data_IF_545905300301
#
_entry.id   IF_545905300301
#
_cell.length_a   1.000
_cell.length_b   1.000
_cell.length_c   1.000
_cell.angle_alpha   90.00
_cell.angle_beta   90.00
_cell.angle_gamma   90.00
#
_symmetry.space_group_name_H-M   'P 1'
#
loop_
_entity.id
_entity.type
_entity.pdbx_description
1 polymer ?
#
# COMPACT_ATOMS: atom_id res chain seq x y z
N UNK A 1 -22.90 -9.30 -11.43
CA UNK A 1 -21.80 -8.79 -10.63
C UNK A 1 -21.82 -6.97 -11.31
N UNK A 2 -22.15 -6.06 -10.96
CA UNK A 2 -22.07 -5.01 -11.33
C UNK A 2 -20.13 -4.05 -11.52
N UNK A 3 -20.49 -3.94 -12.69
CA UNK A 3 -19.24 -3.09 -13.00
C UNK A 3 -19.33 -1.65 -12.10
N UNK A 4 -18.61 -1.49 -10.60
CA UNK A 4 -18.39 -0.09 -10.71
C UNK A 4 -17.67 0.46 -11.68
N UNK A 5 -18.40 1.67 -12.31
CA UNK A 5 -17.30 2.76 -12.84
C UNK A 5 -15.84 2.80 -12.32
N UNK A 6 -14.90 2.17 -12.96
CA UNK A 6 -13.71 2.53 -12.75
C UNK A 6 -13.69 4.66 -13.16
N UNK A 7 -13.19 4.86 -12.32
CA UNK A 7 -13.22 6.30 -12.19
C UNK A 7 -11.77 6.28 -12.96
N UNK A 8 -11.37 7.02 -14.10
CA UNK A 8 -10.60 7.46 -14.40
C UNK A 8 -9.56 8.15 -13.80
N UNK A 9 -8.80 7.79 -12.94
CA UNK A 9 -7.34 8.48 -12.38
C UNK A 9 -6.83 8.94 -13.31
N UNK A 10 -6.60 10.47 -12.41
CA UNK A 10 -6.07 11.27 -13.75
C UNK A 10 -4.15 10.52 -13.48
N UNK A 11 -3.89 9.50 -13.28
CA UNK A 11 -2.87 8.62 -13.29
C UNK A 11 -3.00 7.16 -14.36
N UNK A 12 -4.52 7.35 -15.25
CA UNK A 12 -4.81 6.83 -16.36
C UNK A 12 -5.06 7.38 -17.14
N UNK A 13 -5.16 8.44 -17.19
CA UNK A 13 -4.83 9.59 -18.46
C UNK A 13 -3.21 9.48 -19.06
N UNK A 14 -2.67 9.92 -17.91
CA UNK A 14 -1.39 10.33 -18.02
C UNK A 14 -0.83 8.92 -19.14
N UNK A 15 -0.85 7.87 -18.49
CA UNK A 15 -0.83 5.97 -18.79
C UNK A 15 -1.53 6.22 -20.52
N UNK A 16 -1.95 6.62 -20.40
CA UNK A 16 -2.76 6.51 -21.57
C UNK A 16 -2.32 7.14 -22.78
N UNK A 17 -1.53 9.00 -22.46
CA UNK A 17 -1.31 9.38 -23.00
C UNK A 17 0.19 9.15 -23.48
N UNK A 18 1.12 8.10 -22.35
CA UNK A 18 2.17 7.67 -22.84
C UNK A 18 1.80 6.61 -24.28
N UNK A 19 1.29 5.41 -23.59
CA UNK A 19 0.67 4.47 -24.00
C UNK A 19 0.56 5.13 -25.66
N UNK A 20 0.43 5.76 -26.17
CA UNK A 20 0.08 6.45 -27.50
C UNK A 20 1.41 6.26 -28.16
N UNK A 21 2.44 6.42 -27.65
CA UNK A 21 3.66 6.75 -28.23
C UNK A 21 3.83 5.29 -29.09
N UNK A 22 4.75 5.72 -30.24
CA UNK A 22 5.23 4.58 -30.68
C UNK A 22 6.16 3.75 -30.15
N UNK A 23 6.71 2.56 -29.70
CA UNK A 23 7.09 1.33 -28.83
C UNK A 23 8.51 2.44 -28.98
N UNK A 24 9.57 2.58 -29.16
CA UNK A 24 10.49 3.12 -29.48
C UNK A 24 10.65 4.22 -28.79
N UNK A 25 10.04 5.26 -28.86
CA UNK A 25 9.81 6.85 -28.23
C UNK A 25 9.21 6.50 -26.65
N UNK A 26 7.95 5.34 -26.52
CA UNK A 26 7.78 5.01 -25.16
C UNK A 26 8.72 5.02 -24.50
N UNK A 27 9.97 3.63 -24.89
CA UNK A 27 10.82 3.37 -24.12
C UNK A 27 12.01 4.03 -23.58
N UNK A 28 11.98 5.38 -24.49
CA UNK A 28 13.32 6.09 -24.21
C UNK A 28 11.72 7.52 -22.91
N UNK A 29 10.88 7.64 -23.45
CA UNK A 29 10.20 8.70 -22.44
C UNK A 29 10.31 7.98 -20.99
N UNK A 30 9.88 6.21 -20.82
CA UNK A 30 10.02 5.84 -19.38
C UNK A 30 11.19 5.63 -18.93
N UNK A 31 12.46 5.16 -19.97
CA UNK A 31 13.61 5.42 -19.03
C UNK A 31 14.39 7.04 -19.21
N UNK A 32 13.60 7.94 -19.34
CA UNK A 32 14.22 9.46 -19.23
C UNK A 32 13.13 9.71 -17.66
N UNK A 33 12.50 9.06 -17.55
CA UNK A 33 11.56 9.51 -16.15
C UNK A 33 11.92 8.82 -15.22
N UNK A 34 12.48 7.94 -15.42
CA UNK A 34 13.07 6.16 -14.45
C UNK A 34 14.65 7.37 -14.41
N UNK A 35 15.33 8.38 -15.24
CA UNK A 35 16.52 8.94 -14.63
C UNK A 35 16.22 9.92 -14.12
N UNK A 36 15.15 10.66 -14.30
CA UNK A 36 14.46 12.09 -13.47
C UNK A 36 14.12 11.81 -12.31
N UNK A 37 13.54 10.54 -12.04
CA UNK A 37 13.07 10.10 -10.79
C UNK A 37 14.06 9.79 -10.21
N UNK A 38 15.15 8.91 -9.98
CA UNK A 38 16.60 8.59 -9.78
C UNK A 38 17.45 9.93 -9.20
N UNK A 39 17.42 11.02 -9.98
CA UNK A 39 18.13 12.51 -9.59
C UNK A 39 17.36 13.21 -8.45
N UNK A 40 15.77 12.76 -8.61
CA UNK A 40 14.62 14.15 -7.65
C UNK A 40 14.57 15.04 -8.51
N UNK A 41 14.30 14.96 -10.13
CA UNK A 41 13.97 15.98 -11.21
C UNK A 41 12.64 15.26 -11.52
N UNK A 42 11.78 14.56 -10.67
CA UNK A 42 10.43 14.46 -11.69
C UNK A 42 9.53 16.13 -11.00
N UNK A 43 9.37 16.70 -12.44
CA UNK A 43 7.62 17.55 -11.67
C UNK A 43 7.08 16.93 -11.05
N UNK A 44 6.40 18.17 -10.27
CA UNK A 44 5.93 18.04 -9.50
C UNK A 44 4.56 17.49 -9.03
N UNK A 45 3.72 17.93 -10.93
CA UNK A 45 2.64 17.45 -11.10
C UNK A 45 2.96 16.01 -11.48
N UNK A 46 3.96 15.11 -11.89
CA UNK A 46 3.95 14.22 -12.30
C UNK A 46 3.73 13.30 -10.94
N UNK A 47 4.57 13.52 -10.08
CA UNK A 47 4.82 13.41 -8.32
C UNK A 47 2.84 13.15 -7.71
N UNK A 48 2.61 14.37 -7.84
CA UNK A 48 1.13 14.05 -7.84
C UNK A 48 -0.24 13.33 -7.93
N UNK A 49 0.02 13.00 -9.43
CA UNK A 49 -0.39 11.68 -9.93
C UNK A 49 0.36 10.48 -9.76
N UNK A 50 1.26 10.14 -9.34
CA UNK A 50 1.72 8.96 -9.15
C UNK A 50 1.97 7.96 -8.22
N UNK A 51 1.03 7.00 -8.44
CA UNK A 51 0.78 6.16 -7.39
C UNK A 51 2.09 5.26 -6.58
N UNK A 52 3.25 5.36 -7.52
CA UNK A 52 4.70 5.07 -7.09
C UNK A 52 5.63 6.17 -5.79
N UNK A 53 4.84 6.91 -5.63
CA UNK A 53 5.59 8.22 -4.36
C UNK A 53 4.74 8.16 -3.69
N UNK A 54 4.99 7.98 -2.83
CA UNK A 54 4.37 7.99 -1.11
C UNK A 54 5.46 7.03 -0.13
N UNK A 55 4.40 6.93 0.95
CA UNK A 55 5.24 6.20 2.41
C UNK A 55 4.17 4.69 2.51
N UNK A 56 3.32 4.75 2.05
CA UNK A 56 2.61 3.54 1.82
C UNK A 56 1.43 3.16 1.08
N UNK A 57 1.41 2.19 0.00
CA UNK A 57 -0.06 1.89 -0.70
C UNK A 57 -1.14 0.82 0.05
N UNK A 58 -1.90 1.30 -0.26
CA UNK A 58 -2.75 0.67 0.26
C UNK A 58 -3.92 -0.15 -0.57
N UNK A 59 -3.43 -1.68 -1.09
CA UNK A 59 -4.93 -2.19 -1.92
C UNK A 59 -5.86 -2.71 -1.35
N UNK A 60 -7.32 -2.85 -1.92
CA UNK A 60 -8.48 -4.01 -1.15
C UNK A 60 -8.70 -5.13 -2.59
N UNK A 61 -8.22 -6.68 -1.96
CA UNK A 61 -8.86 -7.63 -2.76
C UNK A 61 -9.96 -8.06 -2.54
N UNK A 62 -10.67 -7.39 -1.64
CA UNK A 62 -12.02 -7.77 -0.95
C UNK A 62 -13.07 -7.76 -2.20
N UNK A 63 -13.30 -6.72 -2.82
CA UNK A 63 -14.45 -6.03 -4.04
C UNK A 63 -14.10 -7.61 -5.12
N UNK A 64 -12.81 -7.99 -5.42
CA UNK A 64 -12.47 -9.18 -5.94
C UNK A 64 -12.70 -10.82 -5.47
N UNK A 65 -13.15 -10.77 -4.17
CA UNK A 65 -13.35 -11.82 -3.77
C UNK A 65 -12.12 -13.02 -3.30
N UNK A 66 -10.91 -12.57 -3.67
CA UNK A 66 -9.61 -13.22 -3.29
C UNK A 66 -8.95 -12.66 -2.05
N UNK A 67 -7.81 -13.89 -1.69
CA UNK A 67 -7.25 -13.24 -0.11
C UNK A 67 -6.33 -12.46 -0.36
N UNK A 68 -5.62 -11.76 0.59
CA UNK A 68 -4.40 -10.70 0.33
C UNK A 68 -3.47 -11.21 -0.36
N UNK A 69 -3.20 -10.89 -1.49
CA UNK A 69 -1.87 -11.07 -1.99
C UNK A 69 -0.29 -10.42 -1.87
N UNK A 70 0.31 -10.63 -1.75
CA UNK A 70 1.72 -9.86 -1.44
C UNK A 70 1.95 -9.42 -2.83
N UNK A 71 2.38 -8.14 -2.88
CA UNK A 71 2.89 -7.30 -4.25
C UNK A 71 4.60 -7.35 -3.87
N UNK A 72 5.20 -7.22 -5.05
CA UNK A 72 6.29 -6.82 -5.29
C UNK A 72 6.59 -5.54 -4.76
N UNK A 73 7.68 -4.64 -4.64
CA UNK A 73 8.19 -3.20 -4.55
C UNK A 73 8.16 -2.88 -5.81
N UNK A 74 8.00 -1.39 -6.62
CA UNK A 74 8.41 -1.29 -7.95
C UNK A 74 9.80 -0.96 -7.81
N UNK A 75 10.87 -0.57 -8.77
CA UNK A 75 12.08 -0.03 -8.90
C UNK A 75 12.13 1.44 -9.51
N UNK A 76 10.80 1.37 -9.41
CA UNK A 76 10.07 3.42 -9.54
C UNK A 76 9.58 3.72 -8.42
N UNK A 77 9.90 5.22 -8.16
CA UNK A 77 9.33 5.77 -7.58
C UNK A 77 9.78 5.35 -5.62
N UNK A 78 9.57 6.05 -4.39
CA UNK A 78 10.03 5.56 -3.15
C UNK A 78 9.19 5.08 -2.17
N UNK A 79 7.97 4.15 -3.15
CA UNK A 79 7.28 3.05 -2.12
C UNK A 79 7.72 2.46 -1.40
N UNK A 80 8.13 2.14 -0.19
CA UNK A 80 8.59 1.29 0.74
C UNK A 80 7.45 0.40 1.07
N UNK A 81 6.28 0.76 1.26
CA UNK A 81 5.76 -0.21 2.31
C UNK A 81 4.38 -0.51 1.29
N UNK A 82 3.45 -1.61 1.20
CA UNK A 82 2.79 -2.02 0.54
C UNK A 82 1.48 -3.22 1.46
N UNK A 83 0.46 -2.43 1.13
CA UNK A 83 -0.29 -3.45 2.24
C UNK A 83 -1.76 -3.81 1.45
N UNK A 84 -1.84 -5.13 1.82
CA UNK A 84 -2.93 -5.58 0.61
C UNK A 84 -4.19 -6.12 1.59
N UNK A 85 -5.35 -6.09 1.30
CA UNK A 85 -6.71 -6.38 2.18
C UNK A 85 -7.28 -7.54 1.35
N UNK A 86 -7.46 -8.44 1.86
CA UNK A 86 -8.15 -9.63 1.31
C UNK A 86 -9.53 -9.79 1.26
N UNK A 87 -9.85 -10.52 1.49
CA UNK A 87 -11.73 -11.02 1.24
C UNK A 87 -12.09 -11.01 2.86
N UNK A 88 -12.95 -10.51 3.23
CA UNK A 88 -13.52 -10.47 4.61
C UNK A 88 -14.28 -12.42 4.13
N UNK A 89 -13.95 -12.85 5.60
CA UNK A 89 -14.36 -14.42 5.72
C UNK A 89 -14.62 -14.76 7.14
N UNK A 90 -15.85 -15.97 7.37
CA UNK A 90 -16.18 -15.90 8.54
C UNK A 90 -15.34 -17.50 9.07
N UNK A 91 -14.87 -17.64 10.03
CA UNK A 91 -14.19 -18.48 11.01
C UNK A 91 -14.73 -19.17 12.11
N UNK A 92 -14.85 -20.23 12.26
CA UNK A 92 -15.72 -20.97 13.80
C UNK A 92 -14.38 -21.25 14.54
N UNK A 93 -14.32 -20.83 15.70
CA UNK A 93 -12.91 -20.96 16.43
C UNK A 93 -13.91 -21.64 18.23
N UNK A 94 -13.27 -22.48 18.34
CA UNK A 94 -13.57 -23.21 19.90
C UNK A 94 -12.75 -22.78 21.15
N UNK A 95 -13.60 -21.76 21.42
CA UNK A 95 -12.67 -21.39 23.07
C UNK A 95 -12.58 -22.57 23.85
N UNK A 96 -11.56 -22.06 25.10
CA UNK A 96 -11.23 -23.38 25.69
C UNK A 96 -12.42 -23.44 26.64
N UNK A 97 -13.48 -23.02 26.79
CA UNK A 97 -14.76 -23.26 28.01
C UNK A 97 -15.32 -24.01 26.91
N UNK A 98 -14.85 -24.96 25.41
CA UNK A 98 -15.63 -25.63 24.81
C UNK A 98 -17.12 -24.73 24.19
N UNK A 99 -17.25 -23.63 24.08
CA UNK A 99 -18.10 -22.99 23.30
C UNK A 99 -17.57 -22.77 21.91
N UNK A 100 -18.67 -22.71 21.07
CA UNK A 100 -18.29 -22.26 19.41
C UNK A 100 -18.61 -20.69 19.06
N UNK A 101 -17.93 -19.76 18.75
CA UNK A 101 -17.51 -18.55 18.23
C UNK A 101 -17.16 -18.85 17.30
N UNK A 102 -18.03 -17.75 16.10
CA UNK A 102 -17.89 -17.44 14.59
C UNK A 102 -17.46 -16.07 14.51
N UNK A 103 -16.24 -15.64 14.25
CA UNK A 103 -15.54 -14.62 13.95
C UNK A 103 -15.74 -13.79 12.43
N UNK A 104 -14.93 -12.61 12.35
CA UNK A 104 -15.24 -12.43 10.79
C UNK A 104 -13.54 -11.79 10.86
N UNK A 105 -13.12 -12.44 10.12
CA UNK A 105 -11.58 -11.95 9.37
C UNK A 105 -11.12 -11.06 8.45
N UNK A 106 -10.11 -10.39 8.46
CA UNK A 106 -9.71 -9.91 6.82
C UNK A 106 -8.09 -10.46 7.26
N UNK A 107 -7.50 -11.15 6.29
CA UNK A 107 -5.94 -11.28 6.30
C UNK A 107 -5.50 -9.97 5.63
N UNK A 108 -4.16 -9.52 6.15
CA UNK A 108 -3.42 -8.30 5.71
C UNK A 108 -2.27 -8.86 4.91
N UNK A 109 -1.87 -8.70 3.77
CA UNK A 109 -0.39 -8.80 3.53
C UNK A 109 0.37 -7.80 3.40
N UNK A 110 1.74 -7.69 3.91
CA UNK A 110 2.35 -6.32 3.82
C UNK A 110 3.90 -6.97 3.46
N UNK A 111 4.19 -5.80 2.38
CA UNK A 111 5.31 -6.49 1.45
C UNK A 111 6.27 -5.09 1.94
N UNK A 112 7.74 -5.19 2.42
CA UNK A 112 8.50 -3.99 2.96
C UNK A 112 9.60 -3.91 2.47
N UNK A 113 10.39 -2.98 2.34
CA UNK A 113 11.43 -2.17 1.80
C UNK A 113 12.51 -2.33 2.98
N UNK A 114 13.53 -3.43 3.25
CA UNK A 114 14.51 -4.12 3.92
C UNK A 114 15.71 -3.04 4.07
N UNK A 115 15.25 -2.34 2.51
CA UNK A 115 16.64 -1.12 2.48
C UNK A 115 16.20 -0.37 2.93
N UNK A 116 15.53 -0.10 3.46
CA UNK A 116 15.07 1.74 4.28
C UNK A 116 15.11 1.24 6.12
N UNK A 117 14.36 0.13 6.26
CA UNK A 117 14.55 -0.85 7.99
C UNK A 117 14.56 -1.86 7.76
N UNK A 118 15.32 -2.87 8.99
CA UNK A 118 15.43 -3.97 9.14
C UNK A 118 14.34 -4.68 9.46
N UNK A 119 14.29 -5.99 9.84
CA UNK A 119 13.06 -6.85 10.27
C UNK A 119 13.17 -6.74 11.31
N UNK A 120 14.08 -6.19 12.43
CA UNK A 120 13.97 -6.08 13.53
C UNK A 120 12.99 -4.61 13.96
N UNK A 121 13.18 -3.60 12.88
CA UNK A 121 12.10 -2.61 13.36
C UNK A 121 11.26 -2.76 12.87
N UNK A 122 10.57 -3.68 11.79
CA UNK A 122 9.37 -3.69 11.09
C UNK A 122 8.58 -4.89 11.98
N UNK A 123 9.18 -5.53 12.65
CA UNK A 123 8.15 -6.74 13.82
C UNK A 123 7.85 -5.78 14.93
N UNK A 124 8.83 -5.41 15.35
CA UNK A 124 8.63 -3.94 16.81
C UNK A 124 6.96 -3.08 16.12
N UNK A 125 7.52 -1.81 14.88
CA UNK A 125 6.28 -1.82 13.91
C UNK A 125 4.51 -2.39 14.21
N UNK A 126 4.93 -3.61 13.34
CA UNK A 126 3.87 -4.64 13.48
C UNK A 126 2.95 -5.14 14.65
N UNK A 127 3.90 -5.51 15.52
CA UNK A 127 3.33 -5.77 16.99
C UNK A 127 2.53 -4.39 17.81
N UNK A 128 3.42 -3.15 17.21
CA UNK A 128 2.67 -1.78 17.80
C UNK A 128 0.82 -1.82 17.30
N UNK A 129 1.20 -1.93 15.55
CA UNK A 129 -0.09 -1.87 14.91
C UNK A 129 -1.07 -3.13 15.51
N UNK A 130 -1.06 -3.91 15.61
CA UNK A 130 -1.96 -5.14 16.36
C UNK A 130 -2.26 -4.87 17.49
N UNK A 131 -1.44 -4.07 18.63
CA UNK A 131 -1.69 -3.49 19.36
C UNK A 131 -3.13 -2.64 19.46
N UNK A 132 -3.06 -1.55 18.69
CA UNK A 132 -3.94 -0.83 18.18
C UNK A 132 -5.29 -1.35 17.48
N UNK A 133 -5.21 -2.33 17.29
CA UNK A 133 -6.24 -3.18 16.16
C UNK A 133 -6.73 -3.87 17.30
N UNK A 134 -5.67 -4.58 18.52
CA UNK A 134 -6.94 -5.21 19.98
C UNK A 134 -7.03 -3.72 20.67
N UNK A 135 -7.28 -2.62 20.84
CA UNK A 135 -7.55 -1.58 21.20
C UNK A 135 -7.05 -0.24 20.24
N UNK A 136 -8.08 0.05 19.69
CA UNK A 136 -8.58 0.92 18.90
C UNK A 136 -8.73 2.66 19.67
N UNK A 137 -9.26 2.16 20.72
CA UNK A 137 -9.48 3.62 21.88
C UNK A 137 -8.31 4.61 21.99
N UNK A 138 -6.90 3.57 21.59
CA UNK A 138 -5.34 4.38 21.97
C UNK A 138 -5.65 5.55 21.18
N UNK A 139 -6.19 5.47 19.65
CA UNK A 139 -6.23 6.52 18.56
C UNK A 139 -6.79 7.56 19.12
N UNK A 140 -7.44 7.53 19.91
CA UNK A 140 -8.41 8.97 20.46
C UNK A 140 -7.68 9.67 21.22
N UNK A 141 -6.36 9.75 21.70
CA UNK A 141 -5.64 10.24 22.39
C UNK A 141 -4.56 10.72 21.98
N UNK A 142 -4.17 11.98 21.47
CA UNK A 142 -2.87 11.91 21.00
C UNK A 142 -1.44 11.93 21.47
N UNK A 143 -0.64 11.75 21.05
CA UNK A 143 0.86 11.03 21.67
C UNK A 143 1.21 12.32 22.60
N UNK A 144 1.90 12.07 23.32
CA UNK A 144 2.47 12.77 24.52
C UNK A 144 3.24 13.49 24.33
N UNK A 145 4.08 12.92 23.11
CA UNK A 145 4.96 14.36 22.41
C UNK A 145 4.75 13.83 20.90
N UNK A 146 4.75 14.57 19.64
CA UNK A 146 5.09 14.39 18.26
C UNK A 146 6.49 14.70 18.43
N UNK A 147 7.51 13.71 17.74
CA UNK A 147 8.43 13.70 17.24
C UNK A 147 8.48 14.62 15.82
N UNK A 148 9.31 16.01 15.42
CA UNK A 148 9.17 16.34 14.54
C UNK A 148 10.05 15.96 13.68
N UNK A 149 9.15 16.03 12.25
CA UNK A 149 10.21 15.61 11.10
C UNK A 149 11.60 16.00 11.01
N UNK A 150 12.45 15.88 10.42
CA UNK A 150 13.94 16.53 10.50
C UNK A 150 13.70 17.37 9.06
N UNK A 151 14.00 17.96 8.71
CA UNK A 151 13.71 19.69 7.50
C UNK A 151 14.72 18.46 6.66
#
# INVERSE_FOLDING_TARGET
MKNAPQENSDFDKTAGILALLPGPVYVIAVRLLELLDYWGLLPGFLLEVSPFHGSVFFTSMGSLGIPAILHHLYNFGNMPVFVAFGKKYRRTELNRDGTITTKKYVDMGFTLDERICDGFFYDSVLKYLKRIFNDPSRLDVPPETVVQDIP
#
